data_IF_155614376554
#
_entry.id   IF_155614376554
#
_cell.length_a   1.000
_cell.length_b   1.000
_cell.length_c   1.000
_cell.angle_alpha   90.00
_cell.angle_beta   90.00
_cell.angle_gamma   90.00
#
_symmetry.space_group_name_H-M   'P 1'
#
loop_
_entity.id
_entity.type
_entity.pdbx_description
1 polymer ?
#
# COMPACT_ATOMS: atom_id res chain seq x y z
N UNK A 1 3.49 -29.88 -4.33
CA UNK A 1 4.10 -28.68 -3.84
C UNK A 1 5.34 -29.13 -3.59
N UNK A 2 6.76 -28.66 -4.20
CA UNK A 2 7.66 -29.59 -3.86
C UNK A 2 8.23 -28.12 -2.67
N UNK A 3 8.84 -29.26 -1.39
CA UNK A 3 9.32 -28.88 0.01
C UNK A 3 10.16 -27.40 0.06
N UNK A 4 10.65 -27.44 -0.90
CA UNK A 4 11.58 -25.95 -1.19
C UNK A 4 10.55 -24.73 -1.90
N UNK A 5 9.86 -24.62 -2.38
CA UNK A 5 8.58 -23.94 -2.56
C UNK A 5 8.17 -23.38 -1.45
N UNK A 6 7.66 -24.41 -0.62
CA UNK A 6 6.54 -24.19 0.56
C UNK A 6 8.08 -23.61 1.82
N UNK A 7 8.59 -24.07 2.20
CA UNK A 7 10.04 -23.13 2.71
C UNK A 7 10.48 -21.96 2.82
N UNK A 8 10.66 -21.32 0.83
CA UNK A 8 10.99 -20.19 0.33
C UNK A 8 10.06 -19.05 0.74
N UNK A 9 8.33 -19.53 0.70
CA UNK A 9 7.23 -18.97 0.75
C UNK A 9 6.86 -18.69 2.21
N UNK A 10 7.44 -19.62 3.19
CA UNK A 10 7.21 -19.47 4.60
C UNK A 10 8.27 -18.61 4.96
N UNK A 11 9.68 -18.26 4.78
CA UNK A 11 10.80 -17.33 4.99
C UNK A 11 10.34 -15.84 4.91
N UNK A 12 9.53 -15.64 3.25
CA UNK A 12 9.29 -14.70 2.68
C UNK A 12 8.15 -14.21 3.56
N UNK A 13 7.22 -15.10 3.38
CA UNK A 13 6.46 -14.37 4.56
C UNK A 13 6.49 -13.78 5.39
N UNK A 14 7.27 -14.71 6.16
CA UNK A 14 7.75 -14.19 7.84
C UNK A 14 8.41 -13.04 8.29
N UNK A 15 9.50 -12.86 7.06
CA UNK A 15 10.02 -11.56 6.81
C UNK A 15 9.56 -10.37 6.02
N UNK A 16 8.97 -10.38 5.35
CA UNK A 16 7.71 -9.31 5.23
C UNK A 16 6.63 -9.25 6.18
N UNK A 17 6.40 -9.74 6.87
CA UNK A 17 5.47 -9.23 8.18
C UNK A 17 6.14 -8.31 9.16
N UNK A 18 7.27 -9.31 9.30
CA UNK A 18 8.39 -8.05 10.30
C UNK A 18 8.82 -6.98 9.96
N UNK A 19 9.20 -7.09 8.44
CA UNK A 19 9.59 -5.80 7.79
C UNK A 19 8.58 -4.46 8.18
N UNK A 20 6.90 -5.33 7.36
CA UNK A 20 6.06 -4.21 7.85
C UNK A 20 5.83 -3.94 9.32
N UNK A 21 5.99 -4.49 10.39
CA UNK A 21 5.83 -4.34 11.67
C UNK A 21 6.78 -3.20 11.67
N UNK A 22 8.21 -3.54 11.82
CA UNK A 22 9.19 -2.34 11.61
C UNK A 22 8.86 -1.26 10.87
N UNK A 23 8.29 -0.95 10.07
CA UNK A 23 7.99 -0.07 9.26
C UNK A 23 6.66 0.82 10.28
N UNK A 24 5.93 -0.29 10.59
CA UNK A 24 4.98 0.61 11.55
C UNK A 24 5.74 1.16 12.93
N UNK A 25 6.12 0.18 13.43
CA UNK A 25 7.08 0.69 14.55
C UNK A 25 8.04 2.28 14.21
N UNK A 26 8.68 2.59 13.36
CA UNK A 26 9.28 3.69 13.09
C UNK A 26 8.69 4.72 12.19
N UNK A 27 7.11 4.78 12.45
CA UNK A 27 6.47 5.98 12.10
C UNK A 27 6.18 6.42 10.80
N UNK A 28 7.19 5.48 9.62
CA UNK A 28 7.51 5.72 8.65
C UNK A 28 6.00 5.75 7.45
N UNK A 29 5.14 5.24 8.21
CA UNK A 29 3.95 4.87 7.57
C UNK A 29 2.90 5.58 8.30
N UNK A 30 1.81 6.41 7.90
CA UNK A 30 0.84 6.65 8.70
C UNK A 30 0.17 5.74 9.22
N UNK A 31 -0.75 5.22 10.23
CA UNK A 31 -1.27 4.27 10.72
C UNK A 31 -2.55 3.82 9.44
N UNK A 32 -3.27 4.64 8.69
CA UNK A 32 -3.81 4.04 7.91
C UNK A 32 -3.46 2.85 6.46
N UNK A 33 -2.09 3.54 6.36
CA UNK A 33 -1.38 2.93 5.56
C UNK A 33 -1.32 1.60 5.82
N UNK A 34 -1.01 1.45 7.32
CA UNK A 34 -0.23 0.27 8.03
C UNK A 34 -1.43 -0.44 7.94
N UNK A 35 -2.23 -0.51 8.08
CA UNK A 35 -3.90 -1.22 8.40
C UNK A 35 -3.62 -2.14 7.33
N UNK A 36 -3.61 -1.58 6.23
CA UNK A 36 -3.74 -2.62 4.71
C UNK A 36 -2.54 -3.26 4.60
N UNK A 37 -1.22 -3.09 5.11
CA UNK A 37 -0.08 -3.36 4.99
C UNK A 37 0.12 -4.66 5.79
N UNK A 38 -0.72 -4.58 7.32
CA UNK A 38 -0.79 -5.59 8.07
C UNK A 38 -1.99 -6.32 7.81
N UNK A 39 -2.70 -6.10 7.20
CA UNK A 39 -4.07 -7.23 6.69
C UNK A 39 -3.68 -7.88 5.47
N UNK A 40 -2.88 -7.25 4.44
CA UNK A 40 -1.84 -8.09 3.42
C UNK A 40 -1.02 -9.33 3.55
N UNK A 41 -0.18 -8.21 4.90
CA UNK A 41 0.68 -9.84 5.32
C UNK A 41 0.63 -11.07 6.07
N UNK A 42 -0.60 -10.67 6.63
CA UNK A 42 -0.99 -11.84 7.31
C UNK A 42 -2.04 -12.32 6.86
N UNK A 43 -2.64 -11.85 5.48
CA UNK A 43 -3.20 -13.27 4.68
C UNK A 43 -2.33 -13.95 3.68
N UNK A 44 -1.05 -13.27 3.46
CA UNK A 44 -0.27 -14.07 2.50
C UNK A 44 0.71 -15.23 4.14
N UNK A 45 0.64 -14.92 5.43
CA UNK A 45 1.33 -15.53 6.24
C UNK A 45 0.36 -16.99 6.01
N UNK A 46 -0.98 -16.63 6.34
CA UNK A 46 -2.40 -17.59 6.31
C UNK A 46 -2.31 -18.62 5.21
N UNK A 47 -2.13 -17.93 3.99
CA UNK A 47 -2.15 -18.45 2.86
C UNK A 47 -0.43 -19.57 2.52
N UNK A 48 0.77 -19.48 3.19
CA UNK A 48 1.82 -20.18 3.43
C UNK A 48 1.74 -20.83 4.51
N UNK A 49 1.04 -20.56 5.36
CA UNK A 49 1.03 -22.07 6.51
C UNK A 49 -0.37 -23.05 6.19
N UNK A 50 -1.07 -23.07 5.15
CA UNK A 50 -2.39 -23.28 4.87
C UNK A 50 -2.30 -23.70 3.59
N UNK A 51 -1.82 -24.34 3.08
CA UNK A 51 -1.68 -24.23 1.24
C UNK A 51 -3.16 -24.77 0.96
N UNK A 52 -3.51 -25.61 1.68
CA UNK A 52 -5.40 -25.60 1.39
C UNK A 52 -6.26 -24.86 0.97
N UNK A 53 -6.00 -23.42 1.86
CA UNK A 53 -6.65 -22.08 1.19
C UNK A 53 -6.14 -21.96 -0.44
N UNK A 54 -4.86 -22.07 -0.72
CA UNK A 54 -4.79 -21.82 -2.47
C UNK A 54 -5.55 -23.22 -2.92
N UNK A 55 -5.73 -23.87 -2.23
CA UNK A 55 -6.22 -24.60 -2.91
C UNK A 55 -7.57 -24.82 -3.21
N UNK A 56 -8.46 -24.60 -2.24
CA UNK A 56 -9.70 -24.35 -2.27
C UNK A 56 -10.37 -22.92 -3.03
N UNK A 57 -9.11 -22.10 -2.77
CA UNK A 57 -9.55 -20.83 -4.15
C UNK A 57 -9.10 -21.62 -5.30
N UNK A 58 -8.22 -22.29 -5.62
CA UNK A 58 -8.24 -23.18 -7.27
C UNK A 58 -9.48 -23.85 -7.35
N UNK A 59 -9.97 -24.72 -6.60
CA UNK A 59 -10.53 -25.52 -7.14
C UNK A 59 -12.35 -24.60 -7.19
N UNK A 60 -12.35 -23.30 -7.00
CA UNK A 60 -13.90 -22.57 -6.98
C UNK A 60 -13.34 -21.73 -8.11
N UNK A 61 -11.94 -21.41 -8.62
CA UNK A 61 -11.91 -20.93 -9.62
C UNK A 61 -11.10 -21.66 -11.16
N UNK A 62 -11.28 -22.96 -10.75
CA UNK A 62 -11.72 -23.84 -11.99
C UNK A 62 -9.87 -23.71 -12.52
N UNK A 63 -8.98 -23.63 -11.91
CA UNK A 63 -7.57 -23.60 -12.07
C UNK A 63 -7.03 -24.90 -12.03
N UNK A 64 -6.52 -24.99 -13.13
CA UNK A 64 -5.72 -26.24 -13.05
C UNK A 64 -4.38 -26.32 -12.22
N UNK A 65 -3.97 -25.40 -12.42
CA UNK A 65 -2.21 -25.18 -11.45
C UNK A 65 -2.61 -24.30 -10.29
N UNK A 66 -2.32 -25.25 -8.41
CA UNK A 66 -2.58 -24.33 -7.64
C UNK A 66 -1.53 -22.86 -7.66
N UNK A 67 -0.41 -22.89 -8.08
CA UNK A 67 0.27 -21.96 -8.12
C UNK A 67 -0.38 -20.41 -8.60
N UNK A 68 -1.00 -20.93 -9.93
CA UNK A 68 -1.62 -19.98 -10.69
C UNK A 68 -2.48 -18.75 -9.87
N UNK A 69 -3.62 -19.75 -9.41
CA UNK A 69 -4.50 -19.09 -7.98
C UNK A 69 -3.82 -18.31 -7.64
N UNK A 70 -2.94 -18.68 -6.93
CA UNK A 70 -1.98 -17.96 -5.85
C UNK A 70 -1.65 -16.67 -6.69
N UNK A 71 -0.76 -16.36 -7.40
CA UNK A 71 -0.36 -15.84 -8.64
C UNK A 71 -1.50 -14.32 -9.10
N UNK A 72 -2.62 -15.17 -9.47
CA UNK A 72 -3.62 -14.17 -9.49
C UNK A 72 -4.44 -13.46 -7.92
N UNK A 73 -4.42 -14.08 -6.61
CA UNK A 73 -4.80 -13.30 -5.50
C UNK A 73 -3.57 -12.19 -5.47
N UNK A 74 -2.37 -12.68 -4.99
CA UNK A 74 -1.13 -11.87 -5.30
C UNK A 74 -1.32 -10.43 -5.95
N UNK A 75 -1.46 -10.77 -7.32
CA UNK A 75 -1.30 -9.69 -8.62
C UNK A 75 -2.96 -8.72 -8.18
N UNK A 76 -3.70 -9.28 -7.50
CA UNK A 76 -5.24 -8.73 -7.28
C UNK A 76 -5.11 -8.09 -6.23
N UNK A 77 -4.06 -8.80 -4.83
CA UNK A 77 -3.81 -7.62 -4.26
C UNK A 77 -3.01 -6.44 -4.03
N UNK A 78 -1.66 -7.00 -5.07
CA UNK A 78 -1.28 -5.41 -5.89
C UNK A 78 -1.71 -4.58 -6.59
N UNK A 79 -3.04 -5.01 -7.12
CA UNK A 79 -3.83 -3.89 -7.67
C UNK A 79 -4.21 -2.81 -6.96
N UNK A 80 -5.03 -3.92 -6.07
CA UNK A 80 -5.80 -3.08 -4.40
C UNK A 80 -5.09 -1.84 -4.33
N UNK A 81 -3.44 -2.43 -3.79
CA UNK A 81 -2.71 -1.50 -3.55
C UNK A 81 -1.77 0.00 -4.19
N UNK A 82 -1.93 -0.80 -5.71
CA UNK A 82 -1.16 0.86 -6.30
C UNK A 82 -2.74 1.25 -6.41
N UNK A 83 -3.74 0.98 -6.39
CA UNK A 83 -5.25 1.72 -6.28
C UNK A 83 -4.96 2.68 -5.37
N UNK A 84 -5.05 2.31 -4.00
CA UNK A 84 -4.85 2.78 -2.58
C UNK A 84 -3.92 3.86 -2.38
N UNK A 85 -2.45 3.75 -3.09
CA UNK A 85 -1.61 4.95 -3.20
C UNK A 85 -2.02 5.43 -4.45
N UNK A 86 -2.83 5.27 -5.60
CA UNK A 86 -3.27 6.53 -6.48
C UNK A 86 -4.05 7.50 -5.75
N UNK A 87 -5.14 7.38 -5.20
CA UNK A 87 -5.67 7.73 -4.50
C UNK A 87 -5.20 9.00 -3.10
N UNK A 88 -4.07 8.07 -2.72
CA UNK A 88 -3.26 8.88 -1.48
C UNK A 88 -2.66 10.32 -2.15
N UNK A 89 -1.96 9.73 -3.42
CA UNK A 89 -1.26 10.50 -4.52
C UNK A 89 -2.43 11.37 -4.39
N UNK A 90 -3.55 11.54 -5.42
CA UNK A 90 -4.20 12.35 -5.57
C UNK A 90 -4.88 13.40 -4.85
N UNK A 91 -4.93 12.52 -3.16
CA UNK A 91 -5.21 13.91 -2.47
C UNK A 91 -4.42 14.44 -2.13
N UNK A 92 -2.59 14.30 -2.22
CA UNK A 92 -1.88 15.02 -2.08
C UNK A 92 -1.31 16.18 -2.93
N UNK A 93 -1.75 15.74 -4.41
CA UNK A 93 -1.73 16.62 -5.30
C UNK A 93 -2.87 17.89 -5.18
N UNK A 94 -4.24 17.47 -4.46
CA UNK A 94 -5.09 18.45 -4.42
C UNK A 94 -5.05 19.31 -3.35
N UNK A 95 -4.00 19.01 -2.35
CA UNK A 95 -3.47 19.56 -0.89
C UNK A 95 -2.21 20.71 -1.47
N UNK A 96 -1.34 20.05 -1.92
CA UNK A 96 -0.25 21.02 -2.93
C UNK A 96 -0.98 21.86 -3.52
N UNK A 97 -2.07 22.10 -4.66
CA UNK A 97 -2.83 22.46 -5.23
C UNK A 97 -3.40 23.93 -4.40
N UNK A 98 -3.73 23.78 -3.25
CA UNK A 98 -4.44 24.41 -2.54
C UNK A 98 -3.39 25.42 -2.27
N UNK A 99 -1.93 24.77 -1.59
CA UNK A 99 -1.15 25.50 -0.81
C UNK A 99 -0.63 26.61 -1.76
N UNK A 100 -0.46 26.04 -3.18
CA UNK A 100 0.34 27.05 -4.03
C UNK A 100 -1.07 27.88 -4.16
N UNK A 101 -1.98 28.26 -4.31
CA UNK A 101 -2.95 29.19 -3.76
C UNK A 101 -2.73 29.89 -3.15
N UNK A 102 -2.85 29.40 -1.76
CA UNK A 102 -2.80 30.25 -0.44
C UNK A 102 -1.45 31.17 -0.21
N UNK A 103 -0.24 30.30 -0.43
CA UNK A 103 0.76 30.77 -1.31
C UNK A 103 0.94 32.25 -1.90
N UNK A 104 -0.11 32.06 -3.27
CA UNK A 104 -0.17 33.11 -4.49
C UNK A 104 -0.76 33.92 -3.91
N UNK A 105 -1.93 33.97 -3.24
CA UNK A 105 -2.50 35.11 -2.28
C UNK A 105 -1.75 35.81 -1.25
N UNK A 106 -0.81 34.85 -0.75
CA UNK A 106 -0.23 35.80 0.43
C UNK A 106 0.65 36.80 -0.17
N UNK A 107 1.47 36.22 -1.35
CA UNK A 107 2.44 37.18 -2.14
C UNK A 107 1.99 38.22 -2.68
N UNK A 108 0.75 38.04 -3.24
CA UNK A 108 -0.12 39.31 -3.67
C UNK A 108 -0.17 40.29 -2.40
N UNK A 109 -1.23 40.08 -1.70
CA UNK A 109 -1.15 40.82 -0.70
C UNK A 109 -0.33 41.37 0.26
N UNK A 110 0.83 40.70 -0.02
CA UNK A 110 2.35 41.62 0.52
C UNK A 110 2.61 42.21 -0.40
N UNK A 111 2.67 41.97 -1.96
CA UNK A 111 3.27 43.14 -2.84
C UNK A 111 2.28 44.21 -2.98
N UNK A 112 0.99 44.35 -2.83
CA UNK A 112 0.05 45.09 -2.50
C UNK A 112 0.22 46.42 -1.39
N UNK A 113 0.21 45.61 -0.31
CA UNK A 113 1.64 46.50 0.56
C UNK A 113 2.17 47.56 0.84
N UNK A 114 3.49 46.95 0.02
CA UNK A 114 4.71 47.35 -0.38
C UNK A 114 4.68 48.15 -1.39
N UNK A 115 3.48 48.53 -2.36
CA UNK A 115 3.33 48.98 -2.85
C UNK A 115 1.98 50.89 -2.69
N UNK A 116 1.63 50.60 -1.18
CA UNK A 116 0.85 51.77 -0.98
C UNK A 116 1.67 52.67 -0.16
N UNK A 117 2.70 53.87 -0.81
CA UNK A 117 3.69 55.08 -0.52
C UNK A 117 2.61 55.66 0.99
N UNK A 118 3.98 55.37 2.18
CA UNK A 118 3.81 56.10 3.06
C UNK A 118 2.92 57.38 2.73
N UNK A 119 2.12 57.39 3.65
CA UNK A 119 1.41 59.08 3.33
C UNK A 119 2.27 59.80 4.26
#
# INVERSE_FOLDING_TARGET
>A
MSSTLRLVLVIGSVLFFAFIINMVRTKKLELKYALIWIITSLSFVVMSVFPQTVFFISKILDVEVPANALFLCIIFLLLLMVFALTVAVSRQAGRIKRLVQEVGLLKADTEGKNKAPEK
#
